data_IF_779789486525
#
_entry.id   IF_779789486525
#
_cell.length_a   1.000
_cell.length_b   1.000
_cell.length_c   1.000
_cell.angle_alpha   90.00
_cell.angle_beta   90.00
_cell.angle_gamma   90.00
#
_symmetry.space_group_name_H-M   'P 1'
#
loop_
_entity.id
_entity.type
_entity.pdbx_description
1 polymer ?
#
# COMPACT_ATOMS: atom_id res chain seq x y z
N UNK A 1 -48.47 33.53 -11.00
CA UNK A 1 -47.97 33.25 -12.45
C UNK A 1 -46.06 32.94 -12.73
N UNK A 2 -46.24 32.99 -11.47
CA UNK A 2 -44.78 32.87 -11.66
C UNK A 2 -43.29 31.38 -11.69
N UNK A 3 -44.79 30.53 -11.51
CA UNK A 3 -43.77 29.08 -10.94
C UNK A 3 -43.32 28.85 -11.99
N UNK A 4 -43.92 28.70 -13.14
CA UNK A 4 -43.65 28.15 -14.58
C UNK A 4 -42.58 28.73 -15.29
N UNK A 5 -41.84 30.13 -14.89
CA UNK A 5 -41.42 30.44 -15.69
C UNK A 5 -39.86 30.46 -14.78
N UNK A 6 -39.60 30.51 -13.59
CA UNK A 6 -39.08 29.95 -12.54
C UNK A 6 -38.12 28.49 -13.45
N UNK A 7 -38.76 27.59 -13.27
CA UNK A 7 -38.96 26.25 -13.44
C UNK A 7 -38.16 26.13 -15.28
N UNK A 8 -38.83 26.70 -16.25
CA UNK A 8 -38.34 27.26 -17.52
C UNK A 8 -37.02 27.92 -17.52
N UNK A 9 -36.52 28.59 -16.75
CA UNK A 9 -35.09 29.23 -16.29
C UNK A 9 -34.39 28.56 -16.37
N UNK A 10 -34.69 27.65 -14.91
CA UNK A 10 -34.16 26.54 -14.68
C UNK A 10 -33.36 25.57 -15.31
N UNK A 11 -34.45 25.44 -16.45
CA UNK A 11 -34.47 23.96 -17.67
C UNK A 11 -33.57 24.58 -18.64
N UNK A 12 -33.49 25.70 -18.88
CA UNK A 12 -32.80 26.17 -20.17
C UNK A 12 -31.12 26.33 -19.09
N UNK A 13 -30.85 26.54 -18.28
CA UNK A 13 -29.78 26.98 -17.43
C UNK A 13 -29.44 25.53 -17.54
N UNK A 14 -29.60 24.52 -17.05
CA UNK A 14 -29.84 23.31 -16.73
C UNK A 14 -28.72 22.18 -18.19
N UNK A 15 -29.70 22.79 -19.59
CA UNK A 15 -29.16 22.12 -20.73
C UNK A 15 -27.97 23.35 -21.34
N UNK A 16 -27.48 24.32 -20.91
CA UNK A 16 -26.48 25.19 -20.86
C UNK A 16 -25.44 24.50 -20.23
N UNK A 17 -25.46 24.50 -18.53
CA UNK A 17 -24.43 23.97 -17.68
C UNK A 17 -24.35 22.52 -18.09
N UNK A 18 -24.79 21.30 -18.20
CA UNK A 18 -24.61 20.23 -18.73
C UNK A 18 -23.40 19.86 -19.32
N UNK A 19 -23.09 20.18 -20.84
CA UNK A 19 -21.76 20.16 -21.38
C UNK A 19 -20.44 20.29 -20.47
N UNK A 20 -20.63 21.20 -19.74
CA UNK A 20 -19.58 22.50 -19.40
C UNK A 20 -19.31 21.55 -18.06
N UNK A 21 -20.29 20.99 -17.47
CA UNK A 21 -20.54 20.46 -16.52
C UNK A 21 -19.62 18.67 -16.11
N UNK A 22 -20.18 18.25 -17.53
CA UNK A 22 -19.40 16.95 -18.22
C UNK A 22 -18.40 16.91 -18.54
N UNK A 23 -17.98 17.72 -19.20
CA UNK A 23 -16.31 18.06 -19.92
C UNK A 23 -15.28 18.00 -18.22
N UNK A 24 -15.70 19.20 -17.44
CA UNK A 24 -15.15 19.22 -16.08
C UNK A 24 -15.36 18.13 -15.44
N UNK A 25 -15.99 17.01 -15.52
CA UNK A 25 -16.46 16.06 -14.67
C UNK A 25 -15.07 15.03 -15.58
N UNK A 26 -15.44 14.56 -16.38
CA UNK A 26 -14.14 13.84 -17.40
C UNK A 26 -12.91 14.52 -16.75
N UNK A 27 -12.59 15.69 -17.29
CA UNK A 27 -11.33 15.94 -16.75
C UNK A 27 -10.84 15.51 -15.15
N UNK A 28 -11.76 15.59 -14.46
CA UNK A 28 -11.25 15.80 -13.01
C UNK A 28 -11.00 13.88 -13.09
N UNK A 29 -11.91 13.32 -13.46
CA UNK A 29 -11.99 11.63 -13.69
C UNK A 29 -10.72 11.18 -14.15
N UNK A 30 -10.37 11.57 -15.26
CA UNK A 30 -9.00 11.35 -16.17
C UNK A 30 -7.60 11.35 -15.29
N UNK A 31 -8.04 12.91 -14.26
CA UNK A 31 -6.86 13.23 -13.64
C UNK A 31 -6.85 12.13 -12.30
N UNK A 32 -7.65 11.89 -11.73
CA UNK A 32 -7.89 11.08 -10.38
C UNK A 32 -7.45 9.56 -11.43
N UNK A 33 -8.19 9.58 -12.73
CA UNK A 33 -7.34 8.07 -12.79
C UNK A 33 -5.77 7.96 -13.37
N UNK A 34 -5.09 9.03 -13.95
CA UNK A 34 -3.53 9.50 -13.81
C UNK A 34 -3.05 10.01 -12.33
N UNK A 35 -3.74 10.00 -11.14
CA UNK A 35 -3.32 9.92 -9.97
C UNK A 35 -3.33 9.13 -9.33
N UNK A 36 -4.48 8.49 -9.60
CA UNK A 36 -4.60 7.04 -8.72
C UNK A 36 -3.66 6.12 -9.10
N UNK A 37 -2.23 6.02 -8.22
CA UNK A 37 -1.27 5.20 -8.76
C UNK A 37 -1.32 3.91 -9.40
N UNK A 38 -0.29 3.62 -10.32
CA UNK A 38 -0.04 2.49 -11.10
C UNK A 38 -0.30 1.14 -10.24
N UNK A 39 -0.79 0.09 -10.58
CA UNK A 39 -1.04 -1.04 -9.11
C UNK A 39 0.05 -1.79 -8.75
N UNK A 40 1.05 -1.43 -9.63
CA UNK A 40 2.56 -1.62 -9.39
C UNK A 40 2.52 -1.31 -7.72
N UNK A 41 2.57 -0.17 -7.01
CA UNK A 41 2.75 0.64 -5.86
C UNK A 41 1.96 -0.58 -4.92
N UNK A 42 0.76 -0.66 -5.30
CA UNK A 42 -0.18 -1.44 -3.90
C UNK A 42 0.82 -2.96 -3.67
N UNK A 43 1.60 -3.64 -4.79
CA UNK A 43 2.01 -4.81 -4.76
C UNK A 43 3.28 -4.42 -4.66
N UNK A 44 4.14 -3.35 -4.25
CA UNK A 44 5.16 -3.05 -3.76
C UNK A 44 4.94 -2.74 -2.06
N UNK A 45 3.83 -2.18 -2.00
CA UNK A 45 3.82 -2.14 -0.45
C UNK A 45 3.99 -3.26 0.12
N UNK A 46 2.53 -4.43 -0.40
CA UNK A 46 2.49 -5.59 0.30
C UNK A 46 4.09 -6.28 0.48
N UNK A 47 4.57 -6.39 0.00
CA UNK A 47 6.22 -6.87 -0.25
C UNK A 47 6.76 -6.32 0.79
N UNK A 48 7.02 -4.92 0.46
CA UNK A 48 8.01 -4.48 1.59
C UNK A 48 7.53 -4.48 3.17
N UNK A 49 5.90 -4.60 3.11
CA UNK A 49 5.42 -5.22 4.28
C UNK A 49 6.16 -6.53 5.02
N UNK A 50 5.91 -7.55 3.87
CA UNK A 50 6.32 -8.55 4.54
C UNK A 50 7.46 -8.70 4.62
N UNK A 51 8.53 -8.26 3.77
CA UNK A 51 9.97 -8.31 4.24
C UNK A 51 10.33 -7.45 5.54
N UNK A 52 9.28 -6.27 5.61
CA UNK A 52 9.60 -5.59 7.16
C UNK A 52 9.04 -6.80 8.60
N UNK A 53 8.79 -7.18 8.15
CA UNK A 53 7.65 -8.66 9.08
C UNK A 53 8.80 -9.17 9.53
N UNK A 54 9.47 -9.98 8.43
CA UNK A 54 10.83 -10.75 8.34
C UNK A 54 12.01 -10.45 9.09
N UNK A 55 12.18 -9.26 9.01
CA UNK A 55 13.56 -8.30 9.63
C UNK A 55 13.00 -8.13 11.28
N UNK A 56 11.77 -7.88 11.86
CA UNK A 56 11.16 -7.54 12.91
C UNK A 56 11.26 -9.26 13.50
N UNK A 57 10.70 -10.11 12.84
CA UNK A 57 11.60 -11.52 13.76
C UNK A 57 12.86 -11.76 14.07
N UNK A 58 13.58 -11.43 12.61
CA UNK A 58 15.37 -11.66 12.82
C UNK A 58 15.68 -10.55 13.90
N UNK A 59 15.20 -9.14 14.17
CA UNK A 59 15.78 -8.94 15.22
C UNK A 59 15.22 -9.16 16.62
N UNK A 60 14.19 -9.76 17.00
CA UNK A 60 13.83 -10.36 18.03
C UNK A 60 14.42 -11.46 18.72
N UNK A 61 15.28 -12.12 17.25
CA UNK A 61 15.83 -13.79 17.71
C UNK A 61 17.35 -13.02 17.84
N UNK A 62 18.28 -11.92 17.44
CA UNK A 62 19.02 -11.26 17.42
C UNK A 62 19.10 -10.90 19.15
N UNK A 63 17.96 -10.14 19.76
CA UNK A 63 17.86 -9.99 20.60
C UNK A 63 18.03 -11.02 21.99
N UNK A 64 17.35 -12.07 21.43
CA UNK A 64 17.48 -13.47 22.32
C UNK A 64 18.56 -13.95 22.20
N UNK A 65 19.26 -13.87 21.16
CA UNK A 65 20.96 -14.92 21.28
C UNK A 65 21.56 -13.60 21.72
N UNK A 66 21.43 -12.62 22.41
CA UNK A 66 22.37 -11.46 23.12
C UNK A 66 22.15 -11.79 24.40
N UNK A 67 20.64 -11.66 24.49
CA UNK A 67 20.76 -12.58 26.41
C UNK A 67 20.77 -13.79 26.77
N UNK A 68 21.29 -14.51 25.88
CA UNK A 68 21.20 -15.56 25.81
C UNK A 68 23.11 -16.60 25.60
N UNK A 69 23.87 -15.01 25.36
CA UNK A 69 25.02 -15.40 24.47
C UNK A 69 25.86 -16.69 25.61
N UNK A 70 25.86 -16.27 27.10
CA UNK A 70 27.05 -16.92 27.90
C UNK A 70 25.68 -17.80 28.67
N UNK A 71 24.68 -18.18 28.09
CA UNK A 71 23.93 -19.50 28.80
C UNK A 71 23.59 -20.53 28.35
N UNK A 72 23.01 -21.59 28.89
CA UNK A 72 22.96 -22.82 28.30
C UNK A 72 22.11 -22.61 27.13
N UNK A 73 21.71 -21.50 26.71
CA UNK A 73 20.18 -21.11 26.05
C UNK A 73 20.55 -20.87 24.69
N UNK A 74 22.36 -20.56 24.73
CA UNK A 74 23.21 -20.10 23.26
C UNK A 74 22.74 -20.52 21.99
N UNK A 75 22.69 -21.91 22.29
CA UNK A 75 23.03 -22.80 20.82
C UNK A 75 21.44 -22.89 20.60
N UNK A 76 20.51 -23.16 21.41
CA UNK A 76 18.89 -22.50 20.45
C UNK A 76 18.59 -21.47 20.06
N UNK A 77 19.03 -20.15 21.13
CA UNK A 77 19.07 -19.23 20.36
C UNK A 77 19.81 -18.56 19.18
N UNK A 78 20.82 -19.07 18.62
CA UNK A 78 21.72 -19.37 17.88
C UNK A 78 20.88 -20.33 16.18
N UNK A 79 20.45 -21.24 16.87
CA UNK A 79 19.68 -21.50 15.83
C UNK A 79 18.27 -20.87 15.33
N UNK A 80 17.60 -20.90 16.38
CA UNK A 80 16.57 -19.51 16.47
C UNK A 80 16.93 -18.32 15.41
N UNK A 81 17.94 -18.01 15.55
CA UNK A 81 18.50 -16.41 14.54
C UNK A 81 18.64 -16.93 13.28
N UNK A 82 19.30 -18.14 13.11
CA UNK A 82 19.40 -18.93 11.69
C UNK A 82 18.56 -19.04 10.83
N UNK A 83 17.28 -19.47 11.33
CA UNK A 83 16.01 -20.04 10.92
C UNK A 83 15.36 -18.71 10.91
N UNK A 84 15.41 -17.80 11.67
CA UNK A 84 14.54 -16.31 11.31
C UNK A 84 15.42 -15.50 9.50
N UNK A 85 16.94 -15.85 9.92
CA UNK A 85 17.43 -15.36 9.05
C UNK A 85 17.20 -16.28 7.58
N UNK A 86 16.94 -17.20 7.01
CA UNK A 86 16.61 -17.89 6.29
C UNK A 86 15.16 -17.91 6.05
N UNK A 87 14.16 -17.24 6.73
CA UNK A 87 13.06 -16.72 7.19
C UNK A 87 12.70 -15.47 6.12
N UNK A 88 13.71 -14.89 6.81
CA UNK A 88 13.87 -13.58 5.80
C UNK A 88 14.32 -13.37 4.12
N UNK A 89 15.57 -14.83 3.95
CA UNK A 89 15.82 -15.43 2.63
C UNK A 89 14.86 -15.25 1.77
N UNK A 90 14.17 -15.96 2.55
CA UNK A 90 12.89 -16.74 1.68
C UNK A 90 11.63 -15.45 1.33
N UNK A 91 11.41 -14.49 2.30
CA UNK A 91 10.89 -13.13 1.51
C UNK A 91 10.98 -12.56 0.38
N UNK A 92 12.74 -12.31 0.54
CA UNK A 92 13.18 -11.91 -0.24
C UNK A 92 13.49 -11.72 -1.72
N UNK A 93 13.57 -13.06 -1.76
CA UNK A 93 13.41 -14.04 -2.91
C UNK A 93 12.25 -14.43 -3.50
N UNK A 94 11.03 -14.42 -2.99
CA UNK A 94 9.86 -14.48 -3.32
C UNK A 94 8.99 -13.29 -4.15
N UNK A 95 10.09 -12.08 -3.41
CA UNK A 95 9.52 -10.48 -4.12
C UNK A 95 10.84 -10.15 -4.86
N UNK A 96 11.45 -10.84 -5.43
CA UNK A 96 12.87 -10.61 -6.19
C UNK A 96 13.58 -9.43 -5.56
N UNK A 97 13.72 -9.15 -3.98
CA UNK A 97 14.87 -8.43 -4.06
C UNK A 97 16.16 -9.29 -3.56
N UNK A 98 16.50 -10.15 -3.66
CA UNK A 98 17.71 -10.93 -3.77
C UNK A 98 17.57 -11.77 -4.67
N UNK A 99 18.77 -11.62 -5.63
CA UNK A 99 19.44 -12.42 -6.56
C UNK A 99 19.77 -13.93 -6.13
#
# INVERSE_FOLDING_TARGET
>A
MTARVETQIEGQLARKLAPVVREMLMAEVERIAAETLPATRAKAGEADRDIMKACRVVASAADRLAQAKYGPGEIAARKSLENAANGLRRAMCRHGRMP
#
